data_IF_008370583792
#
_entry.id   IF_008370583792
#
_cell.length_a   1.000
_cell.length_b   1.000
_cell.length_c   1.000
_cell.angle_alpha   90.00
_cell.angle_beta   90.00
_cell.angle_gamma   90.00
#
_symmetry.space_group_name_H-M   'P 1'
#
loop_
_entity.id
_entity.type
_entity.pdbx_description
1 polymer ?
#
# COMPACT_ATOMS: atom_id res chain seq x y z
N UNK A 1 14.15 13.37 10.69
CA UNK A 1 15.30 14.31 10.80
C UNK A 1 13.89 15.45 10.20
N UNK A 2 14.16 16.41 9.62
CA UNK A 2 13.23 17.34 8.46
C UNK A 2 13.41 17.02 7.22
N UNK A 3 12.29 17.34 6.93
CA UNK A 3 12.38 17.38 5.15
C UNK A 3 12.90 19.01 4.78
N UNK A 4 14.09 18.51 3.90
CA UNK A 4 14.86 20.14 3.83
C UNK A 4 14.93 19.89 2.04
N UNK A 5 14.34 21.33 2.00
CA UNK A 5 14.06 21.29 0.15
C UNK A 5 15.16 22.63 -0.51
N UNK A 6 15.96 21.67 -0.60
CA UNK A 6 16.90 23.20 -1.80
C UNK A 6 16.56 23.59 -2.70
N UNK A 7 16.55 25.02 -2.22
CA UNK A 7 15.98 25.76 -3.10
C UNK A 7 16.54 26.17 -4.81
N UNK A 8 16.69 25.38 -5.86
CA UNK A 8 17.02 25.33 -7.09
C UNK A 8 16.03 24.52 -7.97
N UNK A 9 14.91 25.18 -7.66
CA UNK A 9 13.93 24.32 -8.45
C UNK A 9 12.73 25.21 -8.99
N UNK A 10 13.05 26.44 -9.48
CA UNK A 10 12.15 27.40 -9.77
C UNK A 10 10.81 28.02 -9.25
N UNK A 11 9.96 28.11 -9.55
CA UNK A 11 8.79 28.37 -9.07
C UNK A 11 7.27 27.98 -9.22
N UNK A 12 7.42 27.04 -9.80
CA UNK A 12 6.21 26.10 -10.56
C UNK A 12 6.63 24.86 -9.73
N UNK A 13 6.38 24.92 -8.60
CA UNK A 13 6.32 23.48 -7.54
C UNK A 13 5.17 23.19 -6.91
N UNK A 14 4.91 22.18 -6.09
CA UNK A 14 4.01 21.94 -5.12
C UNK A 14 4.40 20.62 -4.50
N UNK A 15 4.04 20.81 -3.04
CA UNK A 15 4.38 19.40 -2.09
C UNK A 15 3.12 19.13 -1.33
N UNK A 16 2.82 18.48 -1.59
CA UNK A 16 1.41 17.94 -0.19
C UNK A 16 1.07 16.26 0.03
N UNK A 17 0.65 16.28 0.76
CA UNK A 17 0.32 14.57 1.29
C UNK A 17 -1.13 14.44 -0.07
N UNK A 18 -0.72 13.08 -0.61
CA UNK A 18 -2.37 12.32 -1.02
C UNK A 18 -2.24 11.13 -0.45
N UNK A 19 -3.50 11.43 -0.15
CA UNK A 19 -4.53 10.34 0.33
C UNK A 19 -5.51 9.23 -0.36
N UNK A 20 -6.02 7.90 -0.34
CA UNK A 20 -6.30 7.73 -1.34
C UNK A 20 -8.36 7.95 -1.00
N UNK A 21 -8.62 7.84 0.74
CA UNK A 21 -9.90 8.15 0.59
C UNK A 21 -10.35 9.34 -0.03
N UNK A 22 -9.45 10.26 0.41
CA UNK A 22 -9.81 12.11 0.22
C UNK A 22 -9.84 12.08 -1.68
N UNK A 23 -9.13 11.29 -2.18
CA UNK A 23 -9.03 11.19 -3.82
C UNK A 23 -10.39 10.83 -4.35
N UNK A 24 -10.86 9.39 -3.69
CA UNK A 24 -11.81 8.93 -4.12
C UNK A 24 -13.25 9.83 -3.78
N UNK A 25 -12.82 10.62 -2.92
CA UNK A 25 -14.29 11.13 -2.62
C UNK A 25 -14.04 12.52 -3.72
N UNK A 26 -13.10 13.09 -3.97
CA UNK A 26 -13.14 14.03 -5.19
C UNK A 26 -13.25 13.47 -6.72
N UNK A 27 -13.13 12.44 -6.98
CA UNK A 27 -13.51 11.84 -8.20
C UNK A 27 -14.88 11.74 -8.18
N UNK A 28 -15.75 10.72 -7.41
CA UNK A 28 -17.09 10.55 -6.96
C UNK A 28 -16.99 9.16 -7.34
N UNK A 29 -18.30 8.74 -7.08
CA UNK A 29 -18.62 7.24 -6.86
C UNK A 29 -18.81 6.60 -8.20
N UNK A 30 -19.06 7.27 -9.46
CA UNK A 30 -18.50 6.29 -11.08
C UNK A 30 -17.71 6.21 -11.03
N UNK A 31 -16.89 7.19 -10.94
CA UNK A 31 -15.42 7.47 -11.15
C UNK A 31 -14.67 5.98 -10.45
N UNK A 32 -14.87 6.29 -9.31
CA UNK A 32 -14.41 4.90 -8.11
C UNK A 32 -15.11 3.41 -8.58
N UNK A 33 -16.24 3.10 -9.12
CA UNK A 33 -16.61 2.23 -9.43
C UNK A 33 -15.47 1.28 -10.94
N UNK A 34 -15.47 2.42 -11.97
CA UNK A 34 -15.21 2.01 -13.20
C UNK A 34 -13.24 1.28 -12.62
N UNK A 35 -12.79 2.24 -11.52
CA UNK A 35 -11.45 1.69 -11.35
C UNK A 35 -11.62 0.56 -10.39
N UNK A 36 -12.52 0.37 -9.53
CA UNK A 36 -12.56 -1.01 -8.91
C UNK A 36 -13.13 -2.29 -10.10
N UNK A 37 -13.67 -2.16 -11.27
CA UNK A 37 -14.62 -3.00 -12.22
C UNK A 37 -13.10 -3.05 -12.90
N UNK A 38 -12.06 -2.70 -12.99
CA UNK A 38 -10.54 -2.81 -14.09
C UNK A 38 -9.54 -3.50 -12.63
N UNK A 39 -9.81 -2.96 -11.64
CA UNK A 39 -9.37 -4.16 -10.25
C UNK A 39 -9.69 -5.54 -10.43
N UNK A 40 -10.87 -5.74 -10.46
CA UNK A 40 -11.50 -6.88 -10.66
C UNK A 40 -11.07 -7.54 -11.80
N UNK A 41 -10.89 -6.81 -13.08
CA UNK A 41 -11.00 -7.40 -14.35
C UNK A 41 -9.52 -8.07 -14.55
N UNK A 42 -8.48 -7.63 -13.56
CA UNK A 42 -7.04 -7.46 -14.13
C UNK A 42 -6.10 -8.15 -12.48
N UNK A 43 -7.15 -8.46 -12.07
CA UNK A 43 -6.82 -9.18 -10.32
C UNK A 43 -5.55 -9.71 -10.46
N UNK A 44 -5.35 -11.00 -11.10
CA UNK A 44 -4.40 -12.07 -11.08
C UNK A 44 -3.51 -11.21 -12.17
N UNK A 45 -3.13 -10.21 -13.51
CA UNK A 45 -2.40 -9.51 -13.78
C UNK A 45 -1.97 -8.28 -13.28
N UNK A 46 -2.29 -7.47 -13.76
CA UNK A 46 -1.78 -5.85 -13.27
C UNK A 46 -1.65 -5.64 -12.33
N UNK A 47 -2.62 -6.19 -11.19
CA UNK A 47 -2.83 -5.93 -9.73
C UNK A 47 -2.31 -7.62 -9.32
N UNK A 48 -2.21 -7.84 -9.37
CA UNK A 48 -1.04 -9.24 -9.10
C UNK A 48 -0.15 -8.81 -8.04
N UNK A 49 -0.43 -9.59 -6.89
CA UNK A 49 0.72 -8.98 -5.69
C UNK A 49 1.06 -10.61 -4.99
N UNK A 50 2.58 -10.31 -4.93
CA UNK A 50 2.96 -11.35 -4.07
C UNK A 50 3.11 -11.35 -2.80
N UNK A 51 3.35 -12.26 -1.98
CA UNK A 51 3.66 -12.47 -0.32
C UNK A 51 4.45 -13.71 -0.57
N UNK A 52 5.99 -12.97 0.58
CA UNK A 52 6.54 -13.94 0.95
C UNK A 52 6.46 -14.81 2.01
N UNK A 53 5.17 -14.60 2.79
CA UNK A 53 4.93 -15.42 4.19
C UNK A 53 3.38 -15.09 4.25
N UNK A 54 2.90 -16.44 5.05
CA UNK A 54 1.01 -16.03 4.92
C UNK A 54 1.39 -16.70 6.65
N UNK A 55 0.94 -15.91 7.85
CA UNK A 55 1.34 -16.44 8.79
C UNK A 55 -0.36 -16.19 9.38
N UNK A 56 -0.68 -16.75 10.75
CA UNK A 56 -1.65 -16.47 11.16
C UNK A 56 -1.99 -15.35 12.28
N UNK A 57 -3.02 -15.22 12.87
CA UNK A 57 -2.89 -13.87 13.65
C UNK A 57 -1.75 -13.72 14.46
N UNK A 58 -1.92 -15.36 15.61
CA UNK A 58 -0.53 -15.86 16.57
C UNK A 58 0.83 -14.91 15.97
N UNK A 59 1.05 -15.93 15.00
CA UNK A 59 2.10 -15.64 14.11
C UNK A 59 2.28 -14.34 13.81
N UNK A 60 1.61 -13.79 13.43
CA UNK A 60 1.87 -12.08 13.04
C UNK A 60 2.31 -11.23 14.39
N UNK A 61 1.78 -11.53 15.77
CA UNK A 61 2.16 -10.94 17.31
C UNK A 61 3.81 -11.48 17.50
N UNK A 62 4.52 -12.17 16.57
CA UNK A 62 5.83 -13.18 17.04
C UNK A 62 6.88 -11.82 16.54
N UNK A 63 7.89 -11.43 17.64
CA UNK A 63 8.78 -10.81 17.08
C UNK A 63 9.71 -10.76 16.16
N UNK A 64 9.61 -12.34 15.56
CA UNK A 64 10.74 -12.81 14.70
C UNK A 64 9.81 -12.64 13.21
N UNK A 65 8.46 -12.36 13.37
CA UNK A 65 7.70 -11.87 11.75
C UNK A 65 7.59 -10.67 11.71
N UNK A 66 7.44 -10.20 13.18
CA UNK A 66 7.50 -8.42 13.42
C UNK A 66 9.07 -8.31 12.83
N UNK A 67 10.06 -8.08 12.98
CA UNK A 67 11.93 -7.84 12.72
C UNK A 67 11.78 -8.07 11.16
N UNK A 68 10.82 -8.74 10.26
CA UNK A 68 10.80 -9.21 9.01
C UNK A 68 9.79 -8.27 8.13
N UNK A 69 8.48 -8.09 8.62
CA UNK A 69 7.22 -7.31 7.83
C UNK A 69 7.96 -5.47 8.08
N UNK A 70 7.96 -5.52 9.29
CA UNK A 70 8.65 -4.03 9.77
C UNK A 70 9.38 -3.37 9.41
N UNK A 71 10.68 -4.30 8.78
CA UNK A 71 11.30 -3.48 6.93
C UNK A 71 10.40 -2.67 6.21
N UNK A 72 9.48 -3.37 5.84
CA UNK A 72 9.05 -3.21 4.54
C UNK A 72 9.84 -3.18 3.30
N UNK A 73 10.67 -4.11 3.14
CA UNK A 73 11.70 -4.18 2.38
C UNK A 73 10.75 -5.04 1.34
N UNK A 74 11.92 -4.46 -0.35
CA UNK A 74 11.38 -5.05 -1.41
C UNK A 74 10.82 -6.52 -1.45
N UNK A 75 9.91 -7.05 -1.62
CA UNK A 75 9.21 -8.57 -1.90
C UNK A 75 9.29 -9.21 -0.52
N UNK A 76 9.13 -8.26 0.39
CA UNK A 76 9.11 -8.79 1.55
C UNK A 76 7.66 -8.59 2.67
N UNK A 77 6.34 -8.74 1.81
CA UNK A 77 5.22 -8.59 1.86
C UNK A 77 4.48 -10.04 2.56
N UNK A 78 3.94 -10.04 3.28
CA UNK A 78 2.86 -11.15 4.22
C UNK A 78 1.76 -10.64 4.31
N UNK A 79 1.21 -11.99 4.25
CA UNK A 79 -0.86 -12.30 4.31
C UNK A 79 -1.15 -12.59 5.54
N UNK A 80 -1.83 -12.06 6.09
CA UNK A 80 -2.09 -12.76 7.16
C UNK A 80 -3.61 -13.58 7.30
N UNK A 81 -3.45 -14.61 7.51
CA UNK A 81 -4.94 -15.70 7.78
C UNK A 81 -5.07 -15.73 9.23
N UNK A 82 -6.23 -14.98 9.56
CA UNK A 82 -6.69 -15.38 10.92
C UNK A 82 -7.40 -16.79 11.00
N UNK A 83 -7.46 -17.26 10.24
CA UNK A 83 -8.35 -19.11 10.59
C UNK A 83 -7.28 -19.81 10.15
N UNK A 84 -5.91 -19.68 10.13
CA UNK A 84 -4.68 -20.61 9.81
C UNK A 84 -4.97 -21.13 11.25
N UNK A 85 -5.12 -22.29 11.14
CA UNK A 85 -4.73 -22.92 12.78
C UNK A 85 -3.36 -23.61 12.72
#
# INVERSE_FOLDING_TARGET
>A
GPIVLKRNFGMAWGIGGWLLWPFMQKIGRPAVQRLCERIVAELKTTFASHYTKEVSLAEALSLSEIAVYGKRGTGEKYLINPNKV
#
